data_IF_338635481440
#
_entry.id   IF_338635481440
#
_cell.length_a   1.000
_cell.length_b   1.000
_cell.length_c   1.000
_cell.angle_alpha   90.00
_cell.angle_beta   90.00
_cell.angle_gamma   90.00
#
_symmetry.space_group_name_H-M   'P 1'
#
loop_
_entity.id
_entity.type
_entity.pdbx_description
1 polymer ?
#
# COMPACT_ATOMS: atom_id res chain seq x y z
N UNK A 1 4.59 -24.54 3.68
CA UNK A 1 5.89 -23.18 3.50
C UNK A 1 5.48 -23.26 1.97
N UNK A 2 5.71 -22.38 0.96
CA UNK A 2 6.08 -22.61 -0.35
C UNK A 2 7.76 -22.19 -0.41
N UNK A 3 8.22 -23.37 -0.54
CA UNK A 3 9.52 -23.21 -1.15
C UNK A 3 10.03 -22.07 -1.92
N UNK A 4 11.36 -21.67 -1.55
CA UNK A 4 11.52 -20.27 -1.90
C UNK A 4 12.33 -20.22 -3.02
N UNK A 5 12.23 -19.67 -4.45
CA UNK A 5 12.77 -19.95 -5.60
C UNK A 5 14.44 -20.58 -5.75
N UNK A 6 15.16 -21.36 -6.15
CA UNK A 6 16.47 -21.93 -6.23
C UNK A 6 16.66 -20.17 -6.83
N UNK A 7 18.34 -20.09 -6.65
CA UNK A 7 19.17 -19.66 -7.54
C UNK A 7 18.94 -19.28 -9.14
N UNK A 8 19.21 -20.74 -9.71
CA UNK A 8 18.95 -20.64 -10.96
C UNK A 8 17.62 -20.36 -11.56
N UNK A 9 16.60 -20.75 -10.52
CA UNK A 9 14.79 -20.20 -10.76
C UNK A 9 15.05 -18.69 -11.22
N UNK A 10 15.65 -17.94 -9.75
CA UNK A 10 16.03 -16.35 -9.70
C UNK A 10 16.67 -16.04 -11.58
N UNK A 11 17.72 -16.45 -11.57
CA UNK A 11 18.64 -16.69 -12.73
C UNK A 11 17.76 -16.35 -14.12
N UNK A 12 17.03 -17.56 -14.35
CA UNK A 12 15.88 -17.41 -15.17
C UNK A 12 15.05 -16.82 -15.35
N UNK A 13 14.79 -15.73 -14.82
CA UNK A 13 13.75 -14.98 -13.97
C UNK A 13 14.27 -14.02 -14.83
N UNK A 14 15.68 -13.52 -14.20
CA UNK A 14 15.94 -12.29 -14.17
C UNK A 14 17.00 -12.38 -15.81
N UNK A 15 17.19 -13.04 -16.24
CA UNK A 15 17.70 -13.38 -17.70
C UNK A 15 17.16 -12.40 -18.65
N UNK A 16 17.70 -11.61 -19.27
CA UNK A 16 16.92 -10.54 -20.24
C UNK A 16 17.65 -8.89 -19.62
N UNK A 17 17.86 -8.92 -18.03
CA UNK A 17 17.90 -7.54 -17.38
C UNK A 17 19.36 -7.11 -17.55
N UNK A 18 19.53 -5.61 -18.05
CA UNK A 18 20.86 -5.26 -18.10
C UNK A 18 20.92 -4.04 -17.11
N UNK A 19 21.96 -3.71 -16.91
CA UNK A 19 21.76 -2.08 -15.99
C UNK A 19 21.27 -1.26 -16.96
N UNK A 20 21.98 -1.04 -18.10
CA UNK A 20 21.65 -0.13 -19.37
C UNK A 20 20.02 -0.63 -19.99
N UNK A 21 19.17 -0.03 -19.68
CA UNK A 21 18.14 0.37 -20.29
C UNK A 21 17.89 -0.41 -21.48
N UNK A 22 18.64 0.46 -22.15
CA UNK A 22 18.26 0.11 -23.65
C UNK A 22 19.37 -1.67 -24.35
N UNK A 23 19.67 -2.30 -23.51
CA UNK A 23 19.59 -3.53 -23.50
C UNK A 23 18.86 -4.58 -22.72
N UNK A 24 18.07 -3.98 -21.88
CA UNK A 24 17.20 -4.11 -21.52
C UNK A 24 16.08 -5.39 -21.99
N UNK A 25 15.61 -6.13 -21.09
CA UNK A 25 14.20 -6.96 -22.00
C UNK A 25 13.03 -6.97 -20.71
N UNK A 26 11.79 -6.99 -21.11
CA UNK A 26 10.75 -7.57 -19.85
C UNK A 26 11.32 -8.40 -19.32
N UNK A 27 10.96 -9.02 -17.84
CA UNK A 27 10.76 -10.20 -17.22
C UNK A 27 10.74 -11.37 -17.78
N UNK A 28 11.45 -12.44 -17.90
CA UNK A 28 10.75 -13.64 -18.33
C UNK A 28 9.61 -14.30 -18.31
N UNK A 29 8.85 -14.84 -19.07
CA UNK A 29 7.13 -14.61 -18.60
C UNK A 29 6.44 -15.60 -17.85
N UNK A 30 7.28 -16.72 -16.85
CA UNK A 30 7.10 -17.06 -15.57
C UNK A 30 6.99 -16.35 -14.72
N UNK A 31 7.74 -15.11 -14.96
CA UNK A 31 7.16 -14.51 -13.61
C UNK A 31 5.93 -13.97 -13.36
N UNK A 32 5.32 -13.84 -14.47
CA UNK A 32 3.97 -12.79 -14.30
C UNK A 32 3.08 -14.61 -14.24
N UNK A 33 3.15 -15.47 -14.23
CA UNK A 33 2.10 -16.49 -14.99
C UNK A 33 2.07 -17.55 -13.53
N UNK A 34 3.46 -18.06 -13.38
CA UNK A 34 3.43 -19.17 -12.13
C UNK A 34 3.23 -18.13 -10.82
N UNK A 35 2.72 -19.39 -9.91
CA UNK A 35 2.40 -18.96 -8.36
C UNK A 35 3.59 -18.86 -7.73
N UNK A 36 4.67 -19.51 -7.80
CA UNK A 36 5.82 -19.56 -6.85
C UNK A 36 6.28 -17.94 -6.93
N UNK A 37 5.99 -17.39 -7.84
CA UNK A 37 6.66 -15.99 -8.35
C UNK A 37 5.43 -14.70 -7.81
N UNK A 38 4.18 -15.04 -7.66
CA UNK A 38 3.44 -14.24 -7.28
C UNK A 38 3.44 -14.61 -5.46
N UNK A 39 3.75 -15.45 -5.07
CA UNK A 39 4.17 -15.91 -3.63
C UNK A 39 6.04 -14.68 -2.99
N UNK A 40 6.29 -15.28 -3.66
CA UNK A 40 7.76 -14.47 -3.58
C UNK A 40 7.72 -12.94 -3.56
N UNK A 41 6.86 -12.43 -4.59
CA UNK A 41 6.52 -11.13 -4.64
C UNK A 41 5.71 -10.42 -2.84
N UNK A 42 5.16 -11.37 -3.07
CA UNK A 42 4.08 -10.91 -1.89
C UNK A 42 5.26 -10.95 -0.58
N UNK A 43 6.18 -11.91 -0.70
CA UNK A 43 7.24 -12.16 0.54
C UNK A 43 8.10 -11.03 0.79
N UNK A 44 8.86 -10.87 -0.59
CA UNK A 44 10.04 -10.23 -1.21
C UNK A 44 10.04 -8.74 -1.33
N UNK A 45 8.51 -8.40 -1.84
CA UNK A 45 8.38 -7.08 -2.42
C UNK A 45 7.46 -6.34 -1.76
N UNK A 46 5.83 -7.08 -1.66
CA UNK A 46 5.02 -6.18 -1.07
C UNK A 46 4.55 -5.96 0.44
N UNK A 47 5.75 -7.14 1.31
CA UNK A 47 5.85 -7.25 2.64
C UNK A 47 7.12 -6.15 2.60
N UNK A 48 7.48 -5.73 2.39
CA UNK A 48 9.14 -5.09 2.48
C UNK A 48 8.86 -3.49 1.88
N UNK A 49 7.82 -3.42 1.12
CA UNK A 49 7.81 -2.06 0.84
C UNK A 49 6.44 -1.23 1.65
N UNK A 50 6.97 0.46 1.18
CA UNK A 50 5.59 0.87 1.83
C UNK A 50 4.18 0.86 0.60
N UNK A 51 3.04 0.43 1.18
CA UNK A 51 1.87 0.25 0.53
C UNK A 51 0.83 1.34 0.71
N UNK A 52 0.34 1.92 -0.46
CA UNK A 52 -0.96 3.03 -0.37
C UNK A 52 -1.72 2.38 0.51
N UNK A 53 -2.50 3.01 1.09
CA UNK A 53 -3.75 2.82 1.71
C UNK A 53 -4.70 3.36 1.53
N UNK A 54 -4.75 4.61 1.60
CA UNK A 54 -5.77 5.53 1.53
C UNK A 54 -5.49 7.19 1.48
N UNK A 55 -6.21 7.90 1.13
CA UNK A 55 -6.17 9.27 1.84
C UNK A 55 -5.86 9.73 2.93
N UNK A 56 -5.68 10.21 3.93
CA UNK A 56 -5.47 10.86 5.14
C UNK A 56 -6.54 11.22 5.48
N UNK A 57 -7.79 11.99 4.65
CA UNK A 57 -9.13 12.54 5.30
C UNK A 57 -9.93 11.38 5.31
N UNK A 58 -9.98 9.99 5.04
CA UNK A 58 -10.43 8.81 5.64
C UNK A 58 -10.19 8.59 7.56
N UNK A 59 -8.97 9.11 8.06
CA UNK A 59 -8.67 8.74 9.00
C UNK A 59 -8.23 10.37 9.77
N UNK A 60 -8.68 11.26 9.44
CA UNK A 60 -8.50 12.80 10.33
C UNK A 60 -8.89 12.89 11.42
N UNK A 61 -9.97 12.15 11.99
CA UNK A 61 -10.46 12.09 13.54
C UNK A 61 -9.99 10.82 14.16
N UNK A 62 -9.95 11.08 15.57
CA UNK A 62 -9.25 10.19 16.78
C UNK A 62 -10.70 8.76 16.74
N UNK A 63 -10.46 7.66 16.41
CA UNK A 63 -11.23 6.04 16.68
C UNK A 63 -11.73 6.58 14.68
N UNK A 64 -11.55 7.50 13.42
CA UNK A 64 -11.40 6.88 12.71
C UNK A 64 -10.48 5.71 11.71
N UNK A 65 -10.97 4.62 11.09
CA UNK A 65 -10.45 3.55 10.87
C UNK A 65 -10.63 2.83 9.53
N UNK A 66 -9.68 1.94 8.80
CA UNK A 66 -9.88 1.62 7.71
C UNK A 66 -9.20 0.50 7.35
N UNK A 67 -9.47 -0.71 6.93
CA UNK A 67 -9.21 -2.08 7.18
C UNK A 67 -8.78 -2.20 5.26
N UNK A 68 -7.21 -2.99 5.31
CA UNK A 68 -6.87 -3.51 3.22
C UNK A 68 -6.38 -4.92 4.08
N UNK A 69 -6.11 -5.80 3.36
CA UNK A 69 -5.34 -7.37 3.05
C UNK A 69 -3.91 -6.27 2.51
N UNK A 70 -2.70 -6.89 3.18
CA UNK A 70 -1.03 -6.00 2.23
C UNK A 70 -0.84 -7.45 2.35
N UNK A 71 -0.18 -7.90 0.80
CA UNK A 71 0.81 -9.15 0.98
C UNK A 71 -0.30 -10.40 1.92
N UNK A 72 -1.49 -10.66 1.76
CA UNK A 72 -2.41 -11.39 2.17
C UNK A 72 -2.38 -11.34 3.91
N UNK A 73 -2.26 -10.30 4.16
CA UNK A 73 -1.92 -10.58 5.61
C UNK A 73 -3.40 -9.18 6.31
N UNK A 74 -4.24 -9.25 7.20
CA UNK A 74 -5.29 -8.24 6.96
C UNK A 74 -4.60 -7.34 7.93
N UNK A 75 -4.72 -6.11 7.98
CA UNK A 75 -4.39 -5.10 8.47
C UNK A 75 -5.50 -4.02 8.95
N UNK A 76 -5.54 -3.67 10.11
CA UNK A 76 -6.16 -2.36 10.40
C UNK A 76 -5.11 -0.88 10.51
N UNK A 77 -5.75 -0.21 9.76
CA UNK A 77 -5.14 1.00 10.37
C UNK A 77 -6.46 1.92 11.07
N UNK A 78 -6.20 3.14 11.87
CA UNK A 78 -6.68 3.51 12.89
C UNK A 78 -6.24 4.70 13.67
N UNK A 79 -6.69 5.95 13.61
CA UNK A 79 -6.49 7.08 14.29
C UNK A 79 -6.84 6.92 16.13
N UNK A 80 -6.13 6.44 16.98
CA UNK A 80 -6.26 6.85 18.49
C UNK A 80 -6.74 8.15 18.89
N UNK A 81 -6.96 7.77 20.13
CA UNK A 81 -7.81 9.20 20.84
C UNK A 81 -6.69 10.21 21.05
N UNK A 82 -5.12 9.92 20.99
CA UNK A 82 -4.49 11.03 20.70
C UNK A 82 -4.02 11.84 19.23
N UNK A 83 -4.76 11.36 18.70
CA UNK A 83 -4.19 11.56 16.71
C UNK A 83 -2.98 11.09 16.50
N UNK A 84 -2.48 10.22 17.15
CA UNK A 84 -1.53 9.27 16.45
C UNK A 84 -2.37 8.17 15.76
N UNK A 85 -1.66 8.12 14.13
CA UNK A 85 -1.97 7.08 13.04
C UNK A 85 -1.41 5.90 13.82
N UNK A 86 -1.65 4.65 13.91
CA UNK A 86 -1.09 3.33 14.23
C UNK A 86 -1.95 2.55 13.23
N UNK A 87 -1.20 1.19 12.89
CA UNK A 87 -2.22 0.01 11.90
C UNK A 87 -1.87 -1.03 12.91
N UNK A 88 -2.44 -2.24 12.72
CA UNK A 88 -1.92 -3.26 13.39
C UNK A 88 -2.33 -4.62 12.79
N UNK A 89 -1.58 -5.80 12.53
CA UNK A 89 -2.38 -6.63 12.23
C UNK A 89 -3.82 -7.10 12.96
N UNK A 90 -4.73 -7.21 11.90
CA UNK A 90 -5.90 -7.45 12.22
C UNK A 90 -6.63 -8.54 12.43
N UNK A 91 -6.10 -8.78 13.98
CA UNK A 91 -6.57 -10.25 14.34
C UNK A 91 -6.17 -10.21 15.64
N UNK A 92 -7.43 -10.70 16.22
CA UNK A 92 -7.57 -11.25 17.93
C UNK A 92 -6.53 -12.24 18.53
N UNK A 93 -5.60 -11.26 19.42
CA UNK A 93 -4.40 -12.40 20.32
C UNK A 93 -5.42 -13.55 21.32
N UNK A 94 -6.58 -13.60 21.26
CA UNK A 94 -7.52 -14.72 21.44
C UNK A 94 -7.43 -16.21 20.41
N UNK A 95 -7.94 -16.33 19.69
CA UNK A 95 -8.29 -16.78 18.82
C UNK A 95 -7.88 -16.39 17.42
N UNK A 96 -7.27 -15.93 16.72
CA UNK A 96 -6.95 -14.65 15.75
C UNK A 96 -8.16 -14.67 14.98
N UNK A 97 -9.43 -14.58 15.16
CA UNK A 97 -10.40 -13.98 14.80
C UNK A 97 -10.25 -12.14 14.59
N UNK A 98 -10.97 -12.35 13.04
CA UNK A 98 -10.51 -10.75 12.05
C UNK A 98 -11.28 -9.72 13.25
N UNK A 99 -10.77 -8.69 13.72
CA UNK A 99 -11.51 -8.08 14.61
C UNK A 99 -12.52 -6.72 14.35
N UNK A 100 -12.30 -6.27 12.89
CA UNK A 100 -12.79 -4.94 12.37
C UNK A 100 -13.11 -5.23 11.23
N UNK A 101 -13.78 -4.71 9.93
CA UNK A 101 -13.66 -4.94 8.34
C UNK A 101 -14.55 -3.30 8.02
N UNK A 102 -13.84 -3.27 6.72
CA UNK A 102 -14.35 -2.33 6.06
C UNK A 102 -13.77 -0.60 6.54
N UNK A 103 -14.47 0.42 6.66
CA UNK A 103 -14.02 1.71 7.18
C UNK A 103 -14.92 2.46 7.92
N UNK A 104 -14.84 3.04 8.91
CA UNK A 104 -16.04 3.65 10.04
C UNK A 104 -14.77 4.37 10.98
N UNK A 105 -16.12 4.54 12.18
CA UNK A 105 -15.42 5.13 13.30
C UNK A 105 -15.38 4.34 14.63
N UNK A 106 -14.92 3.95 15.37
CA UNK A 106 -14.84 3.23 16.49
C UNK A 106 -14.43 4.20 17.61
N UNK A 107 -14.60 3.60 19.43
CA UNK A 107 -14.27 4.08 20.12
C UNK A 107 -12.97 2.67 21.00
N UNK A 108 -13.62 1.84 20.57
CA UNK A 108 -13.19 0.40 21.08
C UNK A 108 -12.65 -0.44 19.99
N UNK A 109 -12.00 -1.22 19.92
CA UNK A 109 -11.83 -2.34 19.02
C UNK A 109 -12.41 -3.79 19.37
N UNK A 110 -13.37 -4.53 19.85
CA UNK A 110 -14.02 -5.48 20.24
C UNK A 110 -13.92 -6.50 19.24
N UNK A 111 -13.63 -8.05 19.48
CA UNK A 111 -13.61 -8.53 18.62
C UNK A 111 -14.59 -9.45 19.10
N UNK A 112 -15.34 -9.68 17.66
CA UNK A 112 -16.68 -10.26 17.57
C UNK A 112 -16.85 -11.97 18.21
N UNK A 113 -16.05 -12.50 18.15
CA UNK A 113 -16.04 -13.89 19.02
C UNK A 113 -16.39 -14.21 19.75
N UNK A 114 -15.32 -13.67 20.78
CA UNK A 114 -15.18 -13.65 22.84
C UNK A 114 -15.47 -12.31 23.58
N UNK A 115 -15.32 -10.90 22.53
CA UNK A 115 -15.57 -9.38 23.33
C UNK A 115 -14.08 -9.49 23.80
N UNK A 116 -13.20 -10.21 23.73
CA UNK A 116 -11.91 -9.41 23.64
C UNK A 116 -11.80 -7.92 23.51
N UNK A 117 -11.83 -6.91 24.23
CA UNK A 117 -11.85 -5.33 23.47
C UNK A 117 -10.60 -5.21 23.87
N UNK A 118 -10.13 -4.14 22.67
CA UNK A 118 -9.04 -3.12 23.05
C UNK A 118 -8.95 -1.81 22.72
N UNK A 119 -8.27 -1.08 23.32
CA UNK A 119 -7.98 0.60 23.19
C UNK A 119 -7.48 0.70 21.92
N UNK A 120 -8.16 1.75 21.37
CA UNK A 120 -7.44 2.49 19.97
C UNK A 120 -6.17 2.43 19.96
N UNK A 121 -5.32 2.17 20.64
CA UNK A 121 -3.42 2.10 20.58
C UNK A 121 -3.38 0.60 21.03
N UNK A 122 -4.09 -0.33 20.67
CA UNK A 122 -4.37 -1.67 20.45
C UNK A 122 -4.00 -3.20 22.23
N UNK A 123 -4.06 -1.79 22.53
CA UNK A 123 -3.97 -2.50 24.45
C UNK A 123 -4.97 -3.20 24.95
N UNK A 124 -4.81 -4.42 25.50
CA UNK A 124 -6.00 -5.33 25.93
C UNK A 124 -6.94 -4.69 26.87
N UNK A 125 -8.11 -4.16 27.28
CA UNK A 125 -8.25 -3.56 28.60
C UNK A 125 -9.59 -4.35 29.12
N UNK A 126 -9.88 -5.54 28.26
CA UNK A 126 -11.30 -6.30 28.90
C UNK A 126 -11.06 -7.23 28.02
N UNK A 127 -10.88 -8.82 28.77
CA UNK A 127 -11.31 -9.91 27.89
C UNK A 127 -12.42 -10.59 29.51
N UNK A 128 -13.42 -10.82 29.12
CA UNK A 128 -14.67 -11.49 29.81
C UNK A 128 -14.35 -12.76 30.48
N UNK A 129 -14.31 -13.34 31.42
CA UNK A 129 -14.03 -14.30 32.16
C UNK A 129 -12.76 -14.85 32.37
N UNK A 130 -12.26 -13.72 32.75
CA UNK A 130 -10.36 -14.30 32.96
C UNK A 130 -9.78 -13.65 34.49
N UNK A 131 -10.72 -13.09 35.09
CA UNK A 131 -10.66 -12.95 36.63
C UNK A 131 -10.02 -13.58 37.18
N UNK A 132 -10.03 -15.08 37.28
CA UNK A 132 -9.52 -16.22 37.92
C UNK A 132 -8.14 -16.99 37.01
N UNK A 133 -8.14 -16.06 36.21
CA UNK A 133 -6.86 -17.15 35.75
C UNK A 133 -5.48 -16.42 35.99
N UNK A 134 -4.75 -17.44 36.50
CA UNK A 134 -3.47 -17.75 36.99
C UNK A 134 -2.61 -16.82 36.20
N UNK A 135 -1.88 -15.84 36.55
CA UNK A 135 -0.93 -15.41 35.55
C UNK A 135 -1.27 -14.52 34.39
N UNK A 136 -2.89 -14.55 33.87
CA UNK A 136 -3.29 -13.53 32.81
C UNK A 136 -3.00 -12.21 33.24
N UNK A 137 -2.75 -10.94 32.53
CA UNK A 137 -2.42 -9.86 32.69
C UNK A 137 -2.98 -9.35 31.43
N UNK A 138 -4.04 -8.50 31.50
CA UNK A 138 -4.39 -7.55 30.33
C UNK A 138 -3.33 -6.77 29.97
N UNK A 139 -2.43 -5.69 30.51
CA UNK A 139 -1.21 -5.35 29.92
C UNK A 139 -0.55 -5.68 29.35
N UNK A 140 -0.49 -7.24 29.48
CA UNK A 140 0.69 -8.19 28.79
C UNK A 140 0.71 -8.11 27.84
N UNK A 141 -0.58 -8.17 26.95
CA UNK A 141 -2.00 -8.13 25.91
C UNK A 141 -2.00 -6.97 24.90
N UNK A 142 -0.97 -6.75 23.98
CA UNK A 142 -1.52 -6.03 22.76
C UNK A 142 -1.17 -6.43 21.46
N UNK A 143 -2.30 -5.66 20.55
CA UNK A 143 -2.66 -6.11 19.00
C UNK A 143 -0.91 -5.91 18.39
N UNK A 144 -0.74 -6.84 17.91
CA UNK A 144 0.92 -6.62 16.99
C UNK A 144 0.99 -5.73 16.03
N UNK A 145 1.23 -4.73 16.61
CA UNK A 145 1.73 -3.03 15.21
C UNK A 145 2.36 -3.16 14.08
N UNK A 146 2.10 -3.03 13.08
CA UNK A 146 3.04 -2.74 11.71
C UNK A 146 3.30 -1.11 11.50
N UNK A 147 4.50 -0.85 10.36
CA UNK A 147 5.10 0.67 10.35
C UNK A 147 3.81 1.41 9.80
N UNK A 148 3.53 2.34 9.85
CA UNK A 148 2.61 3.33 9.06
C UNK A 148 2.66 4.59 8.91
N UNK A 149 2.70 5.46 8.06
CA UNK A 149 2.98 7.21 7.85
C UNK A 149 2.27 7.86 7.29
N UNK A 150 2.10 8.96 7.45
CA UNK A 150 1.77 9.95 6.41
C UNK A 150 2.36 10.71 5.60
N UNK A 151 2.28 10.19 4.02
CA UNK A 151 3.43 11.21 3.86
C UNK A 151 2.71 12.15 2.39
N UNK A 152 2.79 13.36 2.53
CA UNK A 152 2.14 14.27 1.46
C UNK A 152 0.51 13.94 1.07
N UNK A 153 -0.54 13.79 2.61
CA UNK A 153 -1.69 13.92 2.74
C UNK A 153 -2.30 12.56 2.43
N UNK A 154 -1.07 11.73 2.19
CA UNK A 154 -1.53 9.68 2.42
C UNK A 154 -1.10 8.92 3.07
N UNK A 155 -1.94 7.93 3.53
CA UNK A 155 -1.80 7.08 4.39
C UNK A 155 -0.93 5.87 4.10
N UNK A 156 0.36 5.11 4.10
CA UNK A 156 1.34 4.51 3.63
C UNK A 156 1.13 3.23 5.07
N UNK A 157 1.32 1.82 4.62
CA UNK A 157 1.86 0.52 5.71
C UNK A 157 3.15 -0.33 5.20
N UNK A 158 3.76 -0.26 5.92
CA UNK A 158 5.20 -1.40 5.58
C UNK A 158 5.14 -2.52 6.33
N UNK A 159 5.07 -3.66 6.31
CA UNK A 159 5.18 -4.87 7.30
C UNK A 159 6.80 -5.18 7.71
N UNK A 160 7.64 -4.43 7.17
CA UNK A 160 8.73 -4.52 7.41
C UNK A 160 8.81 -3.38 8.96
N UNK A 161 9.56 -4.45 9.95
CA UNK A 161 9.62 -3.20 11.15
C UNK A 161 10.81 -2.55 11.49
N UNK A 162 11.74 -3.19 10.37
CA UNK A 162 13.40 -2.55 10.33
C UNK A 162 12.99 -1.45 8.96
N UNK A 163 12.04 -1.34 8.35
CA UNK A 163 12.17 -0.46 7.02
C UNK A 163 12.35 1.27 7.43
N UNK A 164 13.03 2.12 6.76
CA UNK A 164 13.46 3.45 6.91
C UNK A 164 11.75 4.41 6.58
N UNK A 165 11.64 5.12 6.74
CA UNK A 165 10.57 5.99 7.08
C UNK A 165 10.23 6.44 5.23
N UNK A 166 9.25 6.12 4.80
CA UNK A 166 9.02 6.37 2.89
C UNK A 166 9.72 7.88 2.87
N UNK A 167 9.37 8.54 3.65
CA UNK A 167 9.96 10.21 3.75
C UNK A 167 11.60 9.99 3.29
N UNK A 168 11.90 9.55 3.86
CA UNK A 168 13.27 8.79 3.76
C UNK A 168 14.28 8.01 2.61
N UNK A 169 13.40 6.92 2.27
CA UNK A 169 13.41 6.55 1.15
C UNK A 169 12.94 7.31 -0.54
N UNK A 170 12.23 7.83 -0.51
CA UNK A 170 12.01 8.66 -1.35
C UNK A 170 12.12 9.88 -1.60
N UNK A 171 13.23 10.28 -0.79
CA UNK A 171 14.27 11.78 -1.04
C UNK A 171 13.18 12.63 -1.21
N UNK A 172 13.43 13.34 -2.79
CA UNK A 172 13.09 14.76 -2.78
C UNK A 172 11.71 14.51 -3.30
N UNK A 173 10.70 13.22 -3.64
CA UNK A 173 9.44 13.07 -3.63
C UNK A 173 8.39 14.04 -3.23
N UNK A 174 8.48 14.17 -2.20
CA UNK A 174 7.45 15.33 -1.08
C UNK A 174 7.40 16.78 -2.06
N UNK A 175 9.33 16.99 -2.12
CA UNK A 175 8.83 18.20 -2.35
C UNK A 175 8.60 18.69 -3.92
N UNK A 176 8.33 17.68 -5.00
CA UNK A 176 7.82 17.10 -6.33
C UNK A 176 6.44 17.47 -6.00
N UNK A 177 5.66 16.56 -5.54
CA UNK A 177 4.29 16.23 -5.41
C UNK A 177 4.00 18.00 -4.92
N UNK A 178 4.20 18.68 -3.78
CA UNK A 178 3.70 19.77 -3.38
C UNK A 178 3.99 20.84 -4.33
N UNK A 179 5.34 20.59 -5.38
CA UNK A 179 5.41 21.49 -5.81
C UNK A 179 4.60 21.60 -7.34
N UNK A 180 3.63 20.57 -7.56
CA UNK A 180 2.58 20.49 -8.82
C UNK A 180 1.11 19.91 -8.17
N UNK A 181 1.10 19.59 -7.09
CA UNK A 181 0.20 19.85 -6.31
C UNK A 181 -0.05 20.11 -4.60
N UNK A 182 0.03 21.81 -4.87
CA UNK A 182 0.45 22.17 -2.92
C UNK A 182 -1.09 21.70 -2.12
N UNK A 183 -2.23 21.38 -2.60
CA UNK A 183 -3.05 21.17 -1.67
C UNK A 183 -3.33 19.98 -1.75
N UNK A 184 -2.95 18.95 -2.25
CA UNK A 184 -2.90 17.14 -2.41
C UNK A 184 -3.48 16.67 -0.89
N UNK A 185 -2.93 17.60 0.41
CA UNK A 185 -3.73 16.96 1.89
C UNK A 185 -5.07 17.52 2.00
N UNK A 186 -5.47 18.48 1.27
CA UNK A 186 -7.31 18.96 1.18
C UNK A 186 -7.55 18.31 0.43
N UNK A 187 -7.46 17.59 -0.28
CA UNK A 187 -8.09 16.75 -1.16
C UNK A 187 -9.30 16.02 -0.69
N UNK A 188 -10.83 16.00 -1.42
CA UNK A 188 -11.59 15.26 -0.95
C UNK A 188 -12.15 14.41 -1.41
N UNK A 189 -12.99 13.30 -0.94
CA UNK A 189 -13.08 11.67 -2.26
C UNK A 189 -14.17 11.81 -2.75
N UNK A 190 -13.61 12.21 -4.16
CA UNK A 190 -14.78 12.57 -5.46
C UNK A 190 -15.20 11.14 -5.89
N UNK A 191 -14.66 10.21 -6.18
CA UNK A 191 -15.11 9.02 -6.90
C UNK A 191 -14.04 7.14 -6.95
N UNK A 192 -14.71 6.69 -6.52
CA UNK A 192 -13.45 5.49 -6.41
C UNK A 192 -14.27 4.13 -7.68
N UNK A 193 -13.31 3.77 -8.31
CA UNK A 193 -13.74 2.54 -9.50
C UNK A 193 -12.68 1.21 -9.12
N UNK A 194 -13.18 0.25 -9.16
CA UNK A 194 -12.75 -0.73 -8.57
C UNK A 194 -13.13 -2.01 -9.25
N UNK A 195 -12.00 -2.63 -10.17
CA UNK A 195 -12.23 -3.51 -11.19
C UNK A 195 -10.83 -4.85 -11.03
N UNK A 196 -11.93 -5.94 -11.07
CA UNK A 196 -11.33 -7.24 -11.59
C UNK A 196 -10.24 -7.59 -12.64
N UNK A 197 -8.64 -7.08 -12.64
CA UNK A 197 -8.38 -7.45 -13.64
C UNK A 197 -7.30 -8.27 -13.74
N UNK A 198 -7.56 -9.83 -14.04
CA UNK A 198 -7.61 -10.88 -14.74
C UNK A 198 -5.90 -10.65 -15.52
N UNK A 199 -4.70 -10.17 -14.71
CA UNK A 199 -3.56 -9.73 -15.06
C UNK A 199 -2.77 -10.13 -14.01
N UNK A 200 -1.44 -10.37 -13.59
CA UNK A 200 -0.21 -10.21 -13.10
C UNK A 200 -0.26 -8.51 -12.70
N UNK A 201 0.51 -8.35 -11.32
CA UNK A 201 0.25 -7.12 -10.27
C UNK A 201 1.35 -6.07 -11.36
N UNK A 202 2.31 -7.16 -11.88
CA UNK A 202 3.65 -6.42 -12.53
C UNK A 202 3.30 -6.38 -13.68
N UNK A 203 2.39 -6.59 -15.07
CA UNK A 203 1.57 -5.90 -15.87
C UNK A 203 1.03 -4.80 -16.13
N UNK A 204 0.40 -4.63 -15.05
CA UNK A 204 -0.53 -3.48 -14.05
C UNK A 204 0.75 -2.00 -14.36
N UNK A 205 1.46 -2.34 -13.87
CA UNK A 205 3.18 -1.14 -13.69
C UNK A 205 3.33 -1.44 -15.07
N UNK A 206 3.85 -2.20 -15.32
CA UNK A 206 4.68 -1.93 -16.83
C UNK A 206 3.98 -1.19 -17.70
N UNK A 207 2.56 -1.63 -17.93
CA UNK A 207 1.31 -0.83 -18.41
C UNK A 207 1.93 0.85 -18.02
N UNK A 208 1.83 1.27 -16.88
CA UNK A 208 1.70 2.45 -16.60
C UNK A 208 3.32 3.34 -16.41
N UNK A 209 4.50 2.67 -16.51
CA UNK A 209 5.77 3.06 -16.76
C UNK A 209 6.42 3.59 -17.90
N UNK A 210 5.00 3.27 -18.92
CA UNK A 210 5.26 4.21 -20.21
C UNK A 210 3.82 4.67 -20.64
N UNK A 211 4.37 5.00 -21.67
CA UNK A 211 3.19 6.31 -22.98
C UNK A 211 3.45 5.66 -24.59
N UNK A 212 4.20 4.64 -24.87
CA UNK A 212 4.35 4.24 -26.30
C UNK A 212 2.86 3.55 -26.51
N UNK A 213 2.53 2.93 -25.77
CA UNK A 213 0.68 2.40 -26.30
C UNK A 213 0.10 3.59 -26.30
N UNK A 214 0.06 4.81 -25.75
CA UNK A 214 -0.63 6.25 -25.43
C UNK A 214 -1.39 6.71 -27.07
N UNK A 215 -0.56 6.73 -28.24
CA UNK A 215 -1.42 7.27 -29.71
C UNK A 215 -2.21 6.26 -30.02
N UNK A 216 -1.93 4.95 -30.35
CA UNK A 216 -2.61 3.76 -30.24
C UNK A 216 -4.09 3.71 -29.33
N UNK A 217 -3.89 3.35 -28.40
CA UNK A 217 -4.90 3.08 -27.23
C UNK A 217 -5.98 4.42 -26.55
N UNK A 218 -4.91 5.18 -26.58
CA UNK A 218 -5.61 6.28 -25.90
C UNK A 218 -5.72 7.98 -26.81
N UNK A 219 -6.26 7.84 -27.69
CA UNK A 219 -6.38 8.96 -28.66
C UNK A 219 -7.10 10.40 -27.86
N UNK A 220 -8.33 10.18 -27.00
CA UNK A 220 -8.62 11.35 -26.39
C UNK A 220 -7.59 11.49 -25.31
N UNK A 221 -6.52 11.07 -24.74
CA UNK A 221 -5.71 11.13 -23.66
C UNK A 221 -4.53 12.41 -24.51
N UNK A 222 -4.62 11.88 -25.46
CA UNK A 222 -3.26 12.62 -26.30
C UNK A 222 -3.67 13.37 -26.77
N UNK A 223 -5.10 13.70 -27.08
CA UNK A 223 -5.82 15.30 -27.06
C UNK A 223 -5.82 15.94 -26.11
N UNK A 224 -5.54 15.98 -24.55
CA UNK A 224 -5.72 16.64 -23.40
C UNK A 224 -4.05 17.49 -23.03
N UNK A 225 -2.82 16.16 -23.68
CA UNK A 225 -1.43 16.51 -23.04
C UNK A 225 -0.90 16.69 -24.21
N UNK A 226 0.14 17.82 -24.11
CA UNK A 226 1.36 17.52 -24.91
C UNK A 226 2.24 16.74 -25.38
N UNK A 227 1.80 15.43 -25.67
CA UNK A 227 3.01 13.78 -26.02
C UNK A 227 4.48 14.76 -26.23
N UNK A 228 4.71 15.71 -26.93
CA UNK A 228 5.96 16.18 -27.76
C UNK A 228 6.83 16.22 -25.97
N UNK A 229 6.26 16.79 -25.37
CA UNK A 229 6.98 17.26 -23.86
C UNK A 229 6.38 16.11 -22.82
N UNK A 230 6.36 14.83 -23.44
CA UNK A 230 6.02 13.77 -22.23
C UNK A 230 7.27 13.28 -21.83
N UNK A 231 7.38 13.55 -20.76
CA UNK A 231 9.07 12.41 -19.79
C UNK A 231 8.74 11.55 -18.84
N UNK A 232 9.58 10.78 -18.66
CA UNK A 232 9.73 9.85 -17.58
C UNK A 232 10.63 10.02 -16.94
N UNK A 233 11.49 10.31 -15.83
CA UNK A 233 12.71 10.47 -14.66
C UNK A 233 12.12 9.56 -13.71
N UNK A 234 13.37 8.31 -13.90
CA UNK A 234 12.95 7.29 -12.85
C UNK A 234 13.97 7.28 -11.47
N UNK A 235 13.64 6.96 -10.50
CA UNK A 235 14.26 7.32 -8.88
C UNK A 235 14.20 5.61 -8.53
N UNK A 236 15.00 5.32 -7.56
CA UNK A 236 15.09 4.19 -7.13
C UNK A 236 14.09 3.67 -6.74
N UNK A 237 12.54 4.21 -6.56
CA UNK A 237 11.55 3.62 -5.54
C UNK A 237 10.22 4.34 -6.25
N UNK A 238 10.38 4.88 -7.44
CA UNK A 238 9.73 5.81 -7.43
C UNK A 238 9.89 6.45 -9.20
N UNK A 239 8.96 6.53 -9.84
CA UNK A 239 9.36 7.63 -11.49
C UNK A 239 8.33 8.57 -11.32
N UNK A 240 8.30 9.82 -11.84
CA UNK A 240 7.53 10.84 -12.45
C UNK A 240 7.55 10.87 -13.81
N UNK A 241 6.15 11.23 -14.33
CA UNK A 241 5.65 11.22 -15.24
C UNK A 241 5.09 12.44 -15.78
N UNK A 242 5.95 13.37 -16.28
CA UNK A 242 5.08 14.67 -16.60
C UNK A 242 5.01 15.10 -18.02
N UNK A 243 4.34 16.11 -18.35
CA UNK A 243 4.15 16.77 -19.67
C UNK A 243 3.09 17.83 -19.78
N UNK A 244 3.39 18.96 -20.51
CA UNK A 244 2.21 20.23 -20.55
C UNK A 244 0.97 20.14 -21.06
N UNK A 245 0.51 20.51 -20.56
CA UNK A 245 -1.23 20.55 -20.54
C UNK A 245 -1.34 20.23 -22.84
N UNK A 246 -2.26 19.83 -22.96
CA UNK A 246 -2.61 20.60 -24.13
C UNK A 246 -3.00 21.58 -24.67
N UNK A 247 -2.24 22.10 -26.12
CA UNK A 247 -2.50 23.57 -26.78
C UNK A 247 -3.61 23.73 -27.10
N UNK A 248 -5.06 22.58 -26.92
CA UNK A 248 -6.42 22.74 -27.78
C UNK A 248 -7.23 23.17 -26.26
N UNK A 249 -8.31 23.64 -26.31
CA UNK A 249 -9.82 23.54 -25.70
C UNK A 249 -10.09 21.91 -25.89
N UNK A 250 -10.13 21.42 -24.17
CA UNK A 250 -11.33 20.11 -23.89
C UNK A 250 -12.50 20.28 -24.77
N UNK A 251 -12.43 19.31 -25.40
CA UNK A 251 -13.73 19.33 -26.39
C UNK A 251 -14.84 18.28 -25.60
N UNK A 252 -14.83 17.98 -23.99
CA UNK A 252 -15.06 16.61 -23.47
C UNK A 252 -16.06 17.91 -22.54
#
# INVERSE_FOLDING_TARGET
>A
MNKKPSTQEFEKIRSGYDKNPSLSQSLHKKAYINPTWHNTDLESIISKTWQWVCHSEKLRKPGSYTTIDIAERPIMIIRDEKSNLKAFYNVCKHRAHKLIDGEGFTNRITCPYHAWTYNLDGKLVRAPHTENLEKFKLEDICLDEVQVEEFCGFVFVNLDQNSSSLKKLSGNLENEIIHWAPDIEKLTFGRRLTYDIKSNWKNVVDNFLECYHCPTAHKDFCELVDMETYKVTTYDIYSSHMAEAGNSPNAA
#
